data_IF_978134295036
#
_entry.id   IF_978134295036
#
_cell.length_a   1.000
_cell.length_b   1.000
_cell.length_c   1.000
_cell.angle_alpha   90.00
_cell.angle_beta   90.00
_cell.angle_gamma   90.00
#
_symmetry.space_group_name_H-M   'P 1'
#
loop_
_entity.id
_entity.type
_entity.pdbx_description
1 polymer ?
#
# COMPACT_ATOMS: atom_id res chain seq x y z
N UNK A 1 10.44 8.48 11.27
CA UNK A 1 9.63 7.34 12.08
C UNK A 1 10.24 5.77 11.61
N UNK A 2 9.95 5.14 12.73
CA UNK A 2 10.57 3.26 12.31
C UNK A 2 9.83 2.67 11.72
N UNK A 3 10.03 1.77 10.88
CA UNK A 3 9.21 1.29 10.22
C UNK A 3 8.23 -0.16 11.10
N UNK A 4 9.16 -0.11 12.36
CA UNK A 4 8.08 -0.94 13.94
C UNK A 4 7.22 -0.28 14.40
N UNK A 5 7.44 1.15 13.61
CA UNK A 5 5.88 2.12 14.21
C UNK A 5 4.57 1.46 14.04
N UNK A 6 4.74 0.79 12.52
CA UNK A 6 3.50 0.49 11.69
C UNK A 6 3.23 -0.70 12.39
N UNK A 7 2.11 -1.37 12.73
CA UNK A 7 1.24 -2.16 13.28
C UNK A 7 0.23 -3.24 12.28
N UNK A 8 0.20 -2.58 11.28
CA UNK A 8 -0.10 -3.08 9.50
C UNK A 8 0.85 -2.90 8.64
N UNK A 9 1.25 -4.18 7.71
CA UNK A 9 2.17 -4.34 6.58
C UNK A 9 1.46 -5.11 5.86
N UNK A 10 1.19 -4.22 4.35
CA UNK A 10 0.39 -4.99 3.55
C UNK A 10 1.30 -5.11 1.89
N UNK A 11 0.72 -5.84 1.94
CA UNK A 11 1.68 -6.54 0.49
C UNK A 11 1.20 -7.26 -0.58
N UNK A 12 0.77 -6.13 -1.02
CA UNK A 12 -0.14 -5.77 -2.96
C UNK A 12 0.23 -6.87 -3.61
N UNK A 13 1.68 -7.32 -3.21
CA UNK A 13 1.98 -8.55 -4.50
C UNK A 13 1.81 -9.94 -3.53
N UNK A 14 1.02 -10.09 -2.64
CA UNK A 14 0.95 -11.34 -1.98
C UNK A 14 2.21 -11.36 -0.81
N UNK A 15 2.36 -12.39 0.03
CA UNK A 15 3.43 -12.40 0.82
C UNK A 15 4.29 -12.90 0.61
N UNK A 16 5.59 -12.35 1.47
CA UNK A 16 6.98 -12.50 1.10
C UNK A 16 7.18 -14.16 1.71
N UNK A 17 6.31 -14.76 2.38
CA UNK A 17 6.93 -15.98 3.01
C UNK A 17 5.57 -17.24 2.33
N UNK A 18 5.54 -18.23 2.49
CA UNK A 18 4.24 -19.62 3.04
C UNK A 18 4.59 -19.94 4.38
N UNK A 19 4.07 -18.72 5.00
CA UNK A 19 4.13 -19.51 6.64
C UNK A 19 2.86 -19.57 7.08
N UNK A 20 1.73 -20.36 7.47
CA UNK A 20 0.47 -20.86 7.84
C UNK A 20 -0.36 -19.60 7.67
N UNK A 21 -0.88 -19.37 6.73
CA UNK A 21 -1.71 -18.14 6.11
C UNK A 21 -3.33 -18.41 7.40
N UNK A 22 -4.05 -18.09 8.36
CA UNK A 22 -5.26 -18.01 8.55
C UNK A 22 -6.06 -17.08 7.00
N UNK A 23 -6.71 -17.99 6.57
CA UNK A 23 -7.73 -17.05 5.75
C UNK A 23 -8.80 -17.04 6.38
N UNK A 24 -8.60 -15.91 6.87
CA UNK A 24 -10.83 -15.65 6.93
C UNK A 24 -11.76 -15.47 5.90
N UNK A 25 -12.59 -15.67 5.61
CA UNK A 25 -13.69 -16.18 5.11
C UNK A 25 -14.12 -14.85 4.40
N UNK A 26 -13.64 -14.16 3.80
CA UNK A 26 -14.03 -12.85 3.37
C UNK A 26 -12.87 -13.39 1.80
N UNK A 27 -13.13 -13.65 1.03
CA UNK A 27 -12.64 -13.69 -0.69
C UNK A 27 -11.54 -12.28 -1.11
N UNK A 28 -11.27 -11.21 -0.38
CA UNK A 28 -10.89 -10.40 -0.63
C UNK A 28 -9.36 -10.15 -0.31
N UNK A 29 -9.41 -10.46 0.87
CA UNK A 29 -7.62 -10.30 1.80
C UNK A 29 -7.86 -11.43 2.36
N UNK A 30 -6.46 -11.65 2.22
CA UNK A 30 -5.77 -12.97 3.00
C UNK A 30 -4.80 -12.07 4.06
N UNK A 31 -4.56 -12.30 5.59
CA UNK A 31 -3.82 -11.73 6.41
C UNK A 31 -3.00 -12.92 7.36
N UNK A 32 -2.32 -12.74 8.45
CA UNK A 32 -1.80 -13.16 9.82
C UNK A 32 -1.13 -12.66 10.45
N UNK A 33 -1.48 -12.94 11.87
CA UNK A 33 -1.15 -12.17 12.68
C UNK A 33 0.23 -12.47 13.52
N UNK A 34 1.33 -11.73 13.31
CA UNK A 34 2.73 -11.97 13.53
C UNK A 34 3.06 -11.25 14.76
N UNK A 35 4.35 -11.79 15.64
CA UNK A 35 5.18 -11.19 16.59
C UNK A 35 5.32 -9.05 15.87
N UNK A 36 5.41 -9.21 14.80
CA UNK A 36 5.70 -7.56 14.59
C UNK A 36 4.20 -7.36 13.82
N UNK A 37 2.94 -7.55 14.06
CA UNK A 37 1.92 -6.99 13.94
C UNK A 37 1.17 -7.69 12.79
N UNK A 38 0.42 -7.10 11.74
CA UNK A 38 -0.69 -7.87 11.12
C UNK A 38 0.00 -8.05 9.96
N UNK A 39 0.01 -8.61 9.20
CA UNK A 39 0.00 -8.79 7.64
C UNK A 39 -1.38 -8.88 6.76
N UNK A 40 -1.28 -8.23 5.77
CA UNK A 40 -2.29 -8.41 5.34
C UNK A 40 -1.90 -8.24 3.48
N UNK A 41 -2.60 -8.81 2.50
CA UNK A 41 -2.34 -9.20 0.84
C UNK A 41 -3.89 -9.13 0.59
N UNK A 42 -3.72 -8.65 -0.63
CA UNK A 42 -5.15 -9.13 -1.25
C UNK A 42 -5.11 -10.34 -2.28
N UNK A 43 -6.34 -10.81 -2.08
CA UNK A 43 -6.21 -11.85 -3.35
C UNK A 43 -6.28 -11.48 -4.50
N UNK A 44 -5.60 -12.42 -5.31
CA UNK A 44 -4.25 -12.22 -6.44
C UNK A 44 -5.86 -11.76 -7.90
N UNK A 45 -7.32 -11.41 -7.51
CA UNK A 45 -8.29 -11.21 -8.15
C UNK A 45 -8.88 -10.03 -8.21
N UNK A 46 -9.20 -9.85 -6.48
CA UNK A 46 -10.34 -8.81 -5.91
C UNK A 46 -9.97 -7.73 -6.19
N UNK A 47 -8.79 -7.16 -6.95
CA UNK A 47 -8.83 -5.84 -7.49
C UNK A 47 -9.83 -5.33 -8.43
N UNK A 48 -10.24 -6.00 -9.26
CA UNK A 48 -11.41 -5.45 -9.92
C UNK A 48 -13.34 -5.27 -9.16
N UNK A 49 -12.94 -6.23 -8.34
CA UNK A 49 -14.43 -5.97 -7.39
C UNK A 49 -14.40 -5.20 -6.62
N UNK A 50 -13.26 -5.06 -5.94
CA UNK A 50 -12.58 -4.48 -4.45
C UNK A 50 -13.24 -2.71 -4.77
N UNK A 51 -14.29 -2.51 -3.64
CA UNK A 51 -14.83 -1.08 -2.94
C UNK A 51 -14.02 -0.92 -1.98
N UNK A 52 -14.29 0.48 -1.28
CA UNK A 52 -14.48 1.03 -0.24
C UNK A 52 -14.80 0.40 0.98
N UNK A 53 -16.30 -0.29 1.16
CA UNK A 53 -16.50 -0.85 1.92
C UNK A 53 -15.71 -2.59 2.59
N UNK A 54 -15.27 -3.27 1.30
CA UNK A 54 -14.55 -4.09 1.77
C UNK A 54 -13.11 -3.67 2.23
N UNK A 55 -12.21 -2.96 2.37
CA UNK A 55 -11.53 -2.15 2.36
C UNK A 55 -11.80 -1.50 3.97
N UNK A 56 -12.93 -0.71 4.14
CA UNK A 56 -13.60 -0.29 5.69
C UNK A 56 -13.59 -1.56 6.37
N UNK A 57 -14.28 -3.07 6.00
CA UNK A 57 -14.54 -4.08 6.49
C UNK A 57 -13.04 -4.78 7.27
N UNK A 58 -12.15 -4.73 6.53
CA UNK A 58 -10.70 -5.07 6.81
C UNK A 58 -10.23 -3.99 7.97
N UNK A 59 -10.33 -2.61 7.78
CA UNK A 59 -9.74 -1.87 9.07
C UNK A 59 -11.01 -2.17 9.99
N UNK A 60 -11.97 -2.42 10.42
CA UNK A 60 -12.51 -2.49 11.29
C UNK A 60 -12.58 -3.82 11.81
N UNK A 61 -12.39 -4.97 11.23
CA UNK A 61 -12.07 -5.90 11.69
C UNK A 61 -11.03 -6.32 12.45
N UNK A 62 -10.19 -5.35 12.03
CA UNK A 62 -8.75 -5.68 12.51
C UNK A 62 -8.25 -4.30 13.26
N UNK A 63 -8.67 -3.05 13.85
CA UNK A 63 -8.50 -2.17 14.17
C UNK A 63 -7.39 -1.24 14.08
N UNK A 64 -7.62 -1.77 12.38
CA UNK A 64 -6.09 -0.90 12.07
C UNK A 64 -5.71 1.02 11.51
N UNK A 65 -4.75 1.09 12.85
CA UNK A 65 -4.31 2.49 12.90
C UNK A 65 -3.52 2.99 11.79
N UNK A 66 -3.05 2.29 11.72
CA UNK A 66 -1.87 2.67 10.50
C UNK A 66 -1.03 1.92 9.36
N UNK A 67 -0.38 1.81 8.19
CA UNK A 67 -0.27 1.00 7.16
C UNK A 67 1.34 1.37 6.85
N UNK A 68 2.29 0.59 6.79
CA UNK A 68 3.32 0.19 6.07
C UNK A 68 2.74 -0.58 4.39
N UNK A 69 3.27 -0.29 3.17
CA UNK A 69 2.69 -0.71 1.95
C UNK A 69 4.35 -1.05 1.54
N UNK A 70 4.42 -2.17 1.26
CA UNK A 70 5.57 -2.86 0.79
C UNK A 70 5.49 -3.27 -0.85
N UNK A 71 5.85 -1.91 -1.68
CA UNK A 71 5.18 -1.55 -3.28
C UNK A 71 6.53 -2.28 -3.79
N UNK A 72 6.54 -2.86 -5.19
CA UNK A 72 7.39 -2.99 -6.20
C UNK A 72 7.99 -2.13 -6.83
N UNK A 73 9.11 -1.26 -6.53
CA UNK A 73 9.61 0.01 -7.34
C UNK A 73 10.73 -0.30 -8.34
N UNK A 74 10.09 0.35 -9.49
CA UNK A 74 11.64 0.23 -10.69
C UNK A 74 12.64 1.69 -10.53
N UNK A 75 13.67 1.48 -10.05
CA UNK A 75 14.58 2.49 -9.86
C UNK A 75 15.63 1.98 -10.09
N UNK A 76 16.55 2.56 -10.91
CA UNK A 76 18.00 2.08 -11.58
C UNK A 76 19.08 2.55 -10.49
N UNK A 77 18.35 3.03 -9.09
CA UNK A 77 19.46 2.89 -7.83
C UNK A 77 18.86 2.23 -6.73
N UNK A 78 20.15 1.69 -5.91
CA UNK A 78 19.84 0.23 -5.46
C UNK A 78 19.95 0.53 -3.61
N UNK A 79 18.91 1.77 -4.01
CA UNK A 79 18.65 2.48 -2.51
C UNK A 79 16.97 1.40 -2.00
N UNK A 80 17.22 2.09 -0.01
CA UNK A 80 16.06 1.87 0.51
C UNK A 80 15.20 2.87 -0.15
N UNK A 81 14.18 2.93 -0.80
CA UNK A 81 13.30 4.23 -0.98
C UNK A 81 12.17 4.36 -0.30
N UNK A 82 11.89 5.69 0.52
CA UNK A 82 10.22 5.53 0.76
C UNK A 82 9.40 6.68 -0.07
N UNK A 83 8.37 6.46 -0.11
CA UNK A 83 7.27 7.34 -1.34
C UNK A 83 7.08 8.80 -0.73
N UNK A 84 7.29 9.69 -0.79
CA UNK A 84 7.09 10.86 -0.20
C UNK A 84 5.47 11.73 -0.93
N UNK A 85 5.59 11.05 -2.34
CA UNK A 85 4.55 11.39 -3.38
C UNK A 85 4.55 10.71 -4.39
N UNK A 86 2.89 10.93 -5.21
CA UNK A 86 2.75 9.79 -6.12
C UNK A 86 2.01 10.64 -7.32
N UNK A 87 2.63 10.14 -8.99
CA UNK A 87 1.67 10.06 -9.67
C UNK A 87 1.14 9.06 -10.30
N UNK A 88 -0.68 9.41 -9.94
CA UNK A 88 -1.04 7.59 -10.48
C UNK A 88 -1.74 7.99 -12.15
N UNK A 89 -0.39 7.01 -12.60
CA UNK A 89 -0.63 7.02 -14.21
C UNK A 89 -1.33 5.67 -14.34
N UNK A 90 -1.93 4.64 -13.30
CA UNK A 90 -2.35 3.48 -13.27
C UNK A 90 -3.81 3.46 -14.30
N UNK A 91 -4.74 4.79 -13.94
CA UNK A 91 -6.26 4.55 -14.32
C UNK A 91 -6.85 4.30 -13.51
N UNK A 92 -6.41 3.79 -12.30
CA UNK A 92 -7.39 2.92 -11.12
C UNK A 92 -7.19 3.76 -9.89
N UNK A 93 -8.60 3.26 -9.68
CA UNK A 93 -8.90 4.13 -7.99
C UNK A 93 -9.84 3.59 -7.48
N UNK A 94 -9.96 3.38 -6.14
CA UNK A 94 -10.99 2.10 -5.75
C UNK A 94 -12.41 3.72 -5.03
N UNK A 95 -12.31 4.59 -5.26
CA UNK A 95 -12.88 6.14 -5.45
C UNK A 95 -14.04 5.88 -6.08
N UNK A 96 -13.55 5.57 -7.04
CA UNK A 96 -14.15 5.77 -8.70
C UNK A 96 -15.97 4.93 -8.71
N UNK A 97 -16.95 5.80 -8.59
CA UNK A 97 -18.24 5.52 -8.27
C UNK A 97 -18.69 5.13 -6.97
N UNK A 98 -17.68 5.60 -6.19
CA UNK A 98 -17.93 5.13 -4.92
C UNK A 98 -19.01 6.06 -3.84
N UNK A 99 -20.24 5.94 -3.24
CA UNK A 99 -20.70 6.73 -2.82
C UNK A 99 -20.61 7.09 -1.89
N UNK A 100 -20.68 8.30 -1.24
CA UNK A 100 -20.53 8.78 -0.21
C UNK A 100 -20.29 7.85 1.21
N UNK A 101 -19.53 7.50 1.62
CA UNK A 101 -19.42 7.24 3.51
C UNK A 101 -19.64 8.21 4.39
N UNK A 102 -20.75 7.70 4.91
CA UNK A 102 -21.09 8.58 6.02
C UNK A 102 -19.43 9.29 7.28
N UNK A 103 -19.31 10.11 7.14
CA UNK A 103 -17.87 10.74 7.70
C UNK A 103 -16.24 10.64 7.00
N UNK A 104 -16.78 9.81 6.30
CA UNK A 104 -16.00 10.50 5.08
C UNK A 104 -15.75 11.42 3.90
N UNK A 105 -14.57 12.27 3.37
CA UNK A 105 -14.82 13.33 2.52
C UNK A 105 -14.90 12.70 0.85
N UNK A 106 -16.05 13.43 0.10
CA UNK A 106 -16.27 12.51 -0.85
C UNK A 106 -14.81 13.08 -1.98
N UNK A 107 -13.99 14.14 -1.42
CA UNK A 107 -12.75 14.45 -2.31
C UNK A 107 -11.68 14.35 -1.29
N UNK A 108 -11.17 13.16 -1.04
CA UNK A 108 -10.34 13.20 0.16
C UNK A 108 -8.66 14.85 0.23
N UNK A 109 -8.01 14.94 1.27
CA UNK A 109 -7.19 15.69 1.28
C UNK A 109 -5.71 14.85 0.92
N UNK A 110 -4.97 14.99 -0.06
CA UNK A 110 -4.37 14.04 -0.82
C UNK A 110 -2.48 14.95 -0.34
N UNK A 111 -2.83 15.77 0.28
CA UNK A 111 -1.46 16.77 0.43
C UNK A 111 -0.75 16.18 1.21
N UNK A 112 -0.29 15.43 2.59
CA UNK A 112 0.52 14.97 3.34
C UNK A 112 0.03 13.43 3.55
N UNK A 113 -0.24 12.33 2.45
CA UNK A 113 -0.71 11.23 2.97
C UNK A 113 0.06 10.43 3.19
N UNK A 114 1.93 10.67 2.81
CA UNK A 114 3.02 9.82 2.61
C UNK A 114 3.34 10.13 4.05
N UNK A 115 3.74 9.06 5.20
CA UNK A 115 4.57 8.99 6.53
C UNK A 115 6.18 8.70 5.97
N UNK A 116 7.25 10.15 6.43
CA UNK A 116 8.26 9.29 5.93
C UNK A 116 9.11 8.30 7.02
N UNK A 117 9.82 7.47 6.09
CA UNK A 117 10.35 6.46 7.17
C UNK A 117 11.68 6.73 7.56
N UNK A 118 12.27 6.60 8.46
CA UNK A 118 14.17 6.69 8.72
C UNK A 118 14.48 5.70 8.45
N UNK A 119 15.61 6.32 7.26
CA UNK A 119 16.59 5.19 6.53
C UNK A 119 16.50 5.04 5.61
N UNK A 120 15.29 5.22 5.28
CA UNK A 120 14.66 5.10 3.83
C UNK A 120 14.84 6.73 3.24
N UNK A 121 15.64 6.56 1.26
CA UNK A 121 15.44 8.41 0.90
C UNK A 121 14.03 8.50 0.19
N UNK A 122 13.90 9.43 0.74
CA UNK A 122 12.59 9.86 0.14
C UNK A 122 12.22 10.16 -1.50
N UNK A 123 11.39 9.37 -2.18
CA UNK A 123 11.30 9.80 -3.95
C UNK A 123 9.70 10.10 -4.15
N UNK A 124 9.53 10.58 -5.21
CA UNK A 124 8.18 10.74 -5.96
C UNK A 124 7.61 9.71 -7.16
N UNK A 125 7.07 9.16 -7.14
CA UNK A 125 6.64 7.32 -7.56
C UNK A 125 5.91 7.91 -8.95
N UNK A 126 5.91 6.95 -9.88
CA UNK A 126 4.87 7.23 -10.92
C UNK A 126 4.37 5.26 -11.01
N UNK A 127 2.69 5.75 -10.19
CA UNK A 127 2.32 4.52 -10.50
C UNK A 127 1.57 4.40 -11.44
N UNK A 128 1.79 2.81 -12.08
CA UNK A 128 1.52 2.72 -13.02
C UNK A 128 0.21 1.51 -13.69
N UNK A 129 0.19 0.75 -12.40
CA UNK A 129 -0.63 -0.60 -11.88
C UNK A 129 -0.03 -1.95 -12.41
N UNK A 130 -0.36 -3.20 -12.55
CA UNK A 130 -0.30 -4.02 -12.77
C UNK A 130 0.20 -4.52 -14.16
N UNK A 131 -1.09 -3.59 -14.63
CA UNK A 131 -1.11 -4.57 -16.19
C UNK A 131 -0.14 -3.60 -16.95
N UNK A 132 0.52 -2.45 -16.72
CA UNK A 132 1.61 -2.04 -17.19
C UNK A 132 2.85 -1.82 -16.70
N UNK A 133 3.00 -2.87 -14.98
CA UNK A 133 4.36 -2.70 -14.28
C UNK A 133 5.48 -3.16 -15.32
N UNK A 134 5.20 -4.52 -15.97
CA UNK A 134 5.89 -5.16 -17.23
C UNK A 134 7.33 -4.46 -18.04
N UNK A 135 5.69 -3.44 -18.70
CA UNK A 135 6.27 -3.07 -19.92
C UNK A 135 7.34 -1.65 -19.71
N UNK A 136 7.08 -0.89 -17.99
CA UNK A 136 8.32 -0.10 -17.69
C UNK A 136 9.43 -0.19 -17.46
N UNK A 137 10.64 0.12 -17.88
CA UNK A 137 11.83 0.19 -17.75
C UNK A 137 12.32 0.51 -16.59
N UNK A 138 13.77 0.02 -16.25
CA UNK A 138 14.13 0.72 -14.80
C UNK A 138 14.79 1.67 -15.70
N UNK A 139 14.75 3.07 -15.27
CA UNK A 139 15.19 4.46 -15.38
C UNK A 139 15.33 5.51 -13.87
N UNK A 140 16.74 6.08 -14.27
CA UNK A 140 17.20 6.68 -13.35
C UNK A 140 16.22 8.03 -13.39
N UNK A 141 15.42 8.79 -13.95
CA UNK A 141 14.78 9.92 -13.73
C UNK A 141 12.88 9.59 -13.50
N UNK A 142 12.51 8.52 -13.41
CA UNK A 142 11.32 8.24 -13.09
C UNK A 142 11.31 6.89 -12.34
N UNK A 143 11.08 6.86 -11.09
CA UNK A 143 10.92 5.74 -10.10
C UNK A 143 9.41 5.23 -10.38
N UNK A 144 9.38 4.15 -10.90
CA UNK A 144 8.12 3.37 -11.29
C UNK A 144 7.16 2.57 -10.17
N UNK A 145 6.42 3.16 -9.81
CA UNK A 145 5.72 2.09 -8.50
C UNK A 145 4.60 1.56 -8.95
N UNK A 146 4.75 0.21 -8.68
CA UNK A 146 3.36 -0.60 -8.94
C UNK A 146 1.98 -0.35 -8.67
N UNK A 147 2.34 -0.22 -7.27
CA UNK A 147 0.75 0.10 -6.16
C UNK A 147 0.66 1.08 -5.56
N UNK A 148 1.75 2.04 -4.99
CA UNK A 148 1.71 3.07 -4.33
C UNK A 148 0.49 3.74 -4.15
N UNK A 149 0.39 4.80 -5.59
CA UNK A 149 -1.13 5.81 -5.42
C UNK A 149 -2.46 4.91 -5.23
N UNK A 150 -2.66 3.72 -5.94
CA UNK A 150 -3.60 2.01 -5.89
C UNK A 150 -4.40 2.12 -4.52
N UNK A 151 -3.11 1.92 -3.60
CA UNK A 151 -3.66 1.75 -1.95
C UNK A 151 -3.22 2.66 -0.91
N UNK A 152 -2.52 3.61 -1.33
CA UNK A 152 -2.48 4.98 -0.38
C UNK A 152 -3.39 5.56 -0.44
N UNK A 153 -4.62 5.60 -1.75
CA UNK A 153 -5.50 6.49 -1.69
C UNK A 153 -6.44 5.83 -0.86
N UNK A 154 -7.25 4.98 -0.92
CA UNK A 154 -8.11 4.18 0.47
C UNK A 154 -7.55 4.30 1.01
N UNK A 155 -6.48 3.72 2.03
CA UNK A 155 -5.96 4.34 2.92
C UNK A 155 -5.96 5.96 3.82
N UNK A 156 -5.41 6.41 2.94
CA UNK A 156 -5.88 7.82 3.23
C UNK A 156 -7.23 8.48 3.44
N UNK A 157 -8.11 7.99 2.42
CA UNK A 157 -9.48 8.23 2.45
C UNK A 157 -10.49 7.64 3.98
N UNK A 158 -9.55 7.13 4.55
CA UNK A 158 -10.07 6.56 5.84
C UNK A 158 -8.76 6.98 7.17
N UNK A 159 -8.53 8.44 6.52
CA UNK A 159 -7.59 8.73 7.66
C UNK A 159 -6.23 8.32 8.34
N UNK A 160 -5.64 7.00 7.58
CA UNK A 160 -4.69 5.98 7.80
C UNK A 160 -3.21 6.91 7.73
N UNK A 161 -2.45 7.20 8.75
CA UNK A 161 -1.46 6.84 7.92
C UNK A 161 -0.96 5.99 7.26
N UNK A 162 -0.09 6.48 6.31
CA UNK A 162 0.65 5.30 5.35
C UNK A 162 2.06 5.53 5.26
N UNK A 163 2.83 5.11 5.09
CA UNK A 163 3.90 4.15 4.39
C UNK A 163 4.27 3.73 3.42
N UNK A 164 5.32 4.19 2.02
CA UNK A 164 5.87 3.15 1.18
C UNK A 164 6.79 2.91 1.07
N UNK A 165 7.39 1.09 1.02
CA UNK A 165 8.64 1.32 0.89
C UNK A 165 8.76 0.31 -0.31
N UNK A 166 9.99 0.46 -0.64
CA UNK A 166 10.80 -1.18 -1.77
C UNK A 166 11.18 -2.39 -1.00
N UNK A 167 11.51 -1.76 -0.04
CA UNK A 167 11.88 -3.51 1.13
C UNK A 167 11.76 -3.07 2.38
N UNK A 168 11.58 -4.31 3.12
CA UNK A 168 11.33 -4.35 4.78
C UNK A 168 12.32 -3.85 5.40
N UNK A 169 12.51 -3.67 6.20
CA UNK A 169 13.62 -3.47 6.93
C UNK A 169 14.58 -4.48 7.20
N UNK A 170 15.51 -4.21 7.35
CA UNK A 170 16.56 -5.38 7.35
C UNK A 170 16.78 -4.97 9.43
N UNK A 171 16.87 -6.09 10.14
CA UNK A 171 16.82 -5.85 11.71
C UNK A 171 18.46 -5.64 11.54
N UNK A 172 18.83 -4.32 12.43
CA UNK A 172 20.00 -4.29 12.43
C UNK A 172 21.10 -3.09 11.91
N UNK A 173 20.36 -1.85 11.66
CA UNK A 173 21.19 -0.78 11.26
C UNK A 173 21.16 0.31 12.83
#
# INVERSE_FOLDING_TARGET
MRCEDFTTWFFPDGFPEKSNLSSDNNENFLWCKTENGLWVAPVKDTLKTLDLHRIRSLIDQHNIENVLILDSLKSAQSNRLCVKDHVNRSGRSFLRGATHQEGYPMFPDMGDIYRPVDGYMPVVVHTVGPDRWTKQPMADQIIWSKWAAIWSVPFAYFKLPVAVVNQLPVKGD
#
